data_IF_389950320052
#
_entry.id   IF_389950320052
#
_cell.length_a   1.000
_cell.length_b   1.000
_cell.length_c   1.000
_cell.angle_alpha   90.00
_cell.angle_beta   90.00
_cell.angle_gamma   90.00
#
_symmetry.space_group_name_H-M   'P 1'
#
loop_
_entity.id
_entity.type
_entity.pdbx_description
1 polymer ?
#
# COMPACT_ATOMS: atom_id res chain seq x y z
N UNK A 1 -4.25 0.44 -14.47
CA UNK A 1 -3.82 0.17 -13.84
C UNK A 1 -3.99 -0.47 -12.63
N UNK A 2 -3.59 -1.91 -11.77
CA UNK A 2 -3.89 -2.31 -10.93
C UNK A 2 -3.75 -1.75 -9.19
N UNK A 3 -4.80 -1.41 -8.24
CA UNK A 3 -4.06 -1.03 -7.32
C UNK A 3 -4.70 -2.32 -5.96
N UNK A 4 -3.42 -2.70 -5.41
CA UNK A 4 -3.51 -3.14 -4.32
C UNK A 4 -4.30 -3.12 -3.23
N UNK A 5 -4.96 -4.14 -2.51
CA UNK A 5 -5.82 -4.15 -1.40
C UNK A 5 -5.50 -3.43 0.36
N UNK A 6 -4.37 -3.02 0.54
CA UNK A 6 -3.55 -2.73 1.06
C UNK A 6 -2.58 -1.32 0.17
N UNK A 7 -1.81 -0.32 1.80
CA UNK A 7 -0.86 0.08 1.66
C UNK A 7 0.48 -0.10 2.40
N UNK A 8 1.27 0.48 1.18
CA UNK A 8 2.96 0.11 1.91
C UNK A 8 3.46 1.05 2.77
N UNK A 9 4.48 1.52 4.11
CA UNK A 9 5.31 2.81 4.20
C UNK A 9 6.18 2.93 3.28
N UNK A 10 6.35 3.87 2.54
CA UNK A 10 7.37 4.34 1.82
C UNK A 10 7.56 6.04 2.57
N UNK A 11 8.87 6.53 2.00
CA UNK A 11 9.68 6.97 2.13
C UNK A 11 9.35 8.95 1.68
N UNK A 12 8.44 9.66 2.21
CA UNK A 12 8.68 10.86 2.06
C UNK A 12 10.21 11.94 2.47
N UNK A 13 10.23 13.29 1.60
CA UNK A 13 10.88 13.95 2.03
C UNK A 13 11.80 13.67 3.48
N UNK A 14 10.73 14.39 3.96
CA UNK A 14 10.25 14.12 6.03
C UNK A 14 9.24 13.88 6.62
N UNK A 15 8.88 12.68 6.51
CA UNK A 15 8.20 11.59 6.81
C UNK A 15 7.72 10.25 6.54
N UNK A 16 7.99 9.03 6.96
CA UNK A 16 7.20 8.02 6.32
C UNK A 16 5.55 8.00 6.39
N UNK A 17 4.98 7.92 5.41
CA UNK A 17 3.64 8.19 5.23
C UNK A 17 3.20 6.14 4.22
N UNK A 18 1.75 6.28 3.86
CA UNK A 18 1.81 5.21 3.10
C UNK A 18 1.31 5.56 1.98
N UNK A 19 1.93 4.70 0.68
CA UNK A 19 1.77 4.76 -0.03
C UNK A 19 0.46 3.65 -0.48
N UNK A 20 0.14 3.97 -1.90
CA UNK A 20 -0.34 2.79 -2.78
C UNK A 20 0.57 1.48 -3.38
N UNK A 21 0.13 0.76 -3.21
CA UNK A 21 0.70 -0.45 -4.20
C UNK A 21 0.12 -0.44 -5.31
N UNK A 22 1.03 0.09 -6.54
CA UNK A 22 -0.07 -0.12 -7.96
C UNK A 22 1.26 -0.64 -9.45
N UNK A 23 0.58 -1.80 -10.11
CA UNK A 23 0.76 -2.04 -11.13
C UNK A 23 0.64 -1.20 -12.30
N UNK A 24 1.14 -0.96 -13.36
CA UNK A 24 0.73 -0.61 -14.89
C UNK A 24 1.27 -1.17 -16.15
N UNK A 25 0.49 -1.13 -17.25
CA UNK A 25 0.74 -1.86 -18.12
C UNK A 25 1.05 -2.95 -18.42
N UNK A 26 2.40 -3.58 -18.70
CA UNK A 26 2.78 -4.85 -19.10
C UNK A 26 2.55 -5.62 -17.57
N UNK A 27 3.28 -5.19 -16.51
CA UNK A 27 3.09 -5.42 -15.35
C UNK A 27 1.95 -5.94 -14.65
N UNK A 28 0.79 -5.67 -15.12
CA UNK A 28 -0.44 -5.92 -14.82
C UNK A 28 -1.08 -7.44 -14.35
N UNK A 29 -0.79 -8.56 -13.17
CA UNK A 29 -0.83 -9.61 -12.75
C UNK A 29 0.45 -10.24 -12.88
N UNK A 30 1.94 -9.30 -12.30
CA UNK A 30 3.12 -9.92 -12.13
C UNK A 30 3.10 -10.17 -10.86
N UNK A 31 4.04 -10.90 -9.68
CA UNK A 31 4.48 -9.83 -8.57
C UNK A 31 5.20 -8.79 -8.18
N UNK A 32 5.17 -8.02 -9.70
CA UNK A 32 5.80 -6.61 -9.38
C UNK A 32 5.22 -5.66 -8.88
N UNK A 33 5.36 -4.81 -7.67
CA UNK A 33 4.67 -3.65 -6.96
C UNK A 33 5.24 -2.67 -6.76
N UNK A 34 4.48 -1.64 -7.63
CA UNK A 34 5.24 -0.25 -7.66
C UNK A 34 4.52 0.39 -6.40
N UNK A 35 5.63 1.12 -5.27
CA UNK A 35 4.97 1.98 -3.61
C UNK A 35 5.19 3.12 -4.40
N UNK A 36 4.33 3.76 -4.44
CA UNK A 36 4.67 5.37 -4.30
C UNK A 36 3.41 6.01 -4.07
N UNK A 37 3.64 7.49 -3.88
CA UNK A 37 2.35 8.23 -3.84
C UNK A 37 1.69 8.90 -5.25
N UNK A 38 0.70 7.82 -5.24
CA UNK A 38 -0.05 8.13 -6.55
C UNK A 38 -1.55 9.20 -5.95
N UNK A 39 -1.58 10.01 -6.74
CA UNK A 39 -3.03 10.88 -6.21
C UNK A 39 -3.60 10.26 -7.65
N UNK A 40 -4.50 10.00 -7.85
CA UNK A 40 -5.75 9.69 -8.80
C UNK A 40 -7.42 10.33 -8.81
N UNK A 41 -6.84 11.28 -9.77
CA UNK A 41 -8.10 12.51 -9.50
C UNK A 41 -9.66 11.48 -9.63
N UNK A 42 -10.59 11.74 -9.05
CA UNK A 42 -12.19 10.63 -8.99
C UNK A 42 -11.87 9.72 -8.06
N UNK A 43 -11.07 8.88 -7.92
CA UNK A 43 -10.64 7.47 -7.31
C UNK A 43 -10.80 7.80 -5.80
N UNK A 44 -11.57 7.56 -4.83
CA UNK A 44 -11.03 7.03 -3.43
C UNK A 44 -10.26 5.97 -3.01
N UNK A 45 -9.70 5.37 -2.57
CA UNK A 45 -9.03 3.99 -1.99
C UNK A 45 -9.72 4.10 -0.74
N UNK A 46 -10.47 2.22 -1.00
CA UNK A 46 -10.39 1.37 0.28
C UNK A 46 -9.72 0.24 0.59
N UNK A 47 -9.50 0.37 1.88
CA UNK A 47 -8.82 -1.11 2.23
C UNK A 47 -9.38 -2.23 1.86
N UNK A 48 -9.02 -3.47 1.37
CA UNK A 48 -9.34 -4.59 1.73
C UNK A 48 -10.42 -5.02 0.18
N UNK A 49 -9.84 -4.21 -0.77
CA UNK A 49 -10.30 -3.97 -2.07
C UNK A 49 -9.49 -3.87 -2.84
N UNK A 50 -9.05 -4.83 -4.42
CA UNK A 50 -8.13 -4.90 -4.99
C UNK A 50 -8.89 -4.02 -6.48
N UNK A 51 -8.19 -3.23 -7.26
CA UNK A 51 -9.35 -2.24 -8.09
C UNK A 51 -8.30 -2.57 -9.54
N UNK A 52 -9.02 -2.61 -10.28
CA UNK A 52 -8.73 -2.84 -11.63
C UNK A 52 -8.99 -0.93 -11.98
N UNK A 53 -8.29 -0.31 -12.49
CA UNK A 53 -8.49 1.35 -13.29
C UNK A 53 -8.30 1.01 -14.56
N UNK A 54 -9.23 2.22 -15.71
CA UNK A 54 -8.62 2.69 -16.51
C UNK A 54 -8.34 4.11 -15.81
N UNK A 55 -7.32 4.31 -16.60
CA UNK A 55 -6.60 5.69 -15.66
C UNK A 55 -6.23 6.36 -17.05
N UNK A 56 -6.53 7.93 -17.12
CA UNK A 56 -5.97 9.05 -18.24
C UNK A 56 -4.32 9.19 -17.47
N UNK A 57 -3.71 8.76 -18.33
CA UNK A 57 -2.02 9.43 -17.68
C UNK A 57 -1.73 10.66 -18.52
N UNK A 58 -1.10 11.57 -18.07
CA UNK A 58 -0.71 12.77 -18.62
C UNK A 58 0.17 12.82 -18.20
N UNK A 59 1.54 13.55 -18.52
CA UNK A 59 2.98 13.48 -18.28
C UNK A 59 2.94 14.83 -17.90
N UNK A 60 3.47 15.17 -16.71
CA UNK A 60 3.55 16.50 -16.62
C UNK A 60 5.16 16.83 -16.73
N UNK A 61 4.85 18.42 -17.63
CA UNK A 61 5.69 19.77 -17.84
C UNK A 61 6.83 19.26 -16.73
N UNK A 62 7.94 18.74 -16.57
CA UNK A 62 9.11 18.39 -15.58
C UNK A 62 9.41 20.12 -15.86
N UNK A 63 9.60 20.53 -16.91
CA UNK A 63 10.99 21.46 -17.38
C UNK A 63 10.24 22.62 -16.36
N UNK A 64 9.22 22.71 -15.77
CA UNK A 64 8.48 24.08 -14.99
C UNK A 64 8.27 23.80 -14.01
N UNK A 65 8.98 22.11 -13.21
CA UNK A 65 8.27 21.61 -11.38
C UNK A 65 9.57 22.13 -11.08
N UNK A 66 9.05 22.70 -10.07
CA UNK A 66 9.98 22.99 -8.92
C UNK A 66 10.21 21.20 -7.97
N UNK A 67 11.39 21.23 -7.35
CA UNK A 67 12.33 19.62 -7.14
C UNK A 67 11.31 18.70 -6.40
N UNK A 68 9.96 18.42 -6.18
CA UNK A 68 9.14 17.43 -5.48
C UNK A 68 8.02 17.15 -6.87
N UNK A 69 7.99 17.51 -8.18
CA UNK A 69 6.45 17.08 -9.11
C UNK A 69 6.70 15.40 -9.32
N UNK A 70 5.28 14.72 -9.29
CA UNK A 70 5.24 13.26 -10.05
C UNK A 70 5.50 13.49 -11.70
N UNK A 71 5.93 12.27 -12.04
CA UNK A 71 5.93 12.37 -13.53
C UNK A 71 4.89 12.57 -14.02
N UNK A 72 3.69 12.01 -13.56
CA UNK A 72 2.41 11.56 -14.50
C UNK A 72 1.58 12.20 -13.69
N UNK A 73 -0.02 12.93 -13.78
CA UNK A 73 -0.68 12.94 -13.89
C UNK A 73 -1.63 11.55 -14.00
N UNK A 74 -2.38 11.45 -13.22
CA UNK A 74 -3.56 10.32 -13.43
C UNK A 74 -4.78 10.95 -13.16
N UNK A 75 -5.88 10.22 -13.94
CA UNK A 75 -7.39 10.92 -14.16
C UNK A 75 -8.40 9.73 -14.16
N UNK A 76 -9.25 9.10 -13.17
CA UNK A 76 -10.05 8.08 -13.48
C UNK A 76 -10.76 8.14 -14.35
N UNK A 77 -10.73 7.42 -15.19
CA UNK A 77 -11.49 7.38 -16.84
C UNK A 77 -13.03 6.22 -15.92
N UNK A 78 -12.50 5.17 -15.39
CA UNK A 78 -13.80 4.32 -14.97
C UNK A 78 -12.87 3.35 -14.30
N UNK A 79 -13.70 2.64 -12.94
CA UNK A 79 -13.16 1.69 -13.33
C UNK A 79 -13.72 -0.19 -13.59
N UNK A 80 -12.90 -0.55 -13.67
CA UNK A 80 -12.91 -1.91 -14.31
C UNK A 80 -13.35 -2.87 -13.88
N UNK A 81 -13.08 -2.86 -12.23
CA UNK A 81 -13.34 -3.99 -11.29
C UNK A 81 -12.92 -3.07 -10.23
N UNK A 82 -13.71 -3.91 -8.66
CA UNK A 82 -13.21 -3.66 -7.19
C UNK A 82 -13.81 -5.12 -6.74
N UNK A 83 -12.52 -5.11 -6.50
CA UNK A 83 -13.01 -7.06 -5.14
C UNK A 83 -12.35 -7.01 -3.88
N UNK A 84 -13.49 -7.62 -3.29
CA UNK A 84 -13.24 -7.66 -2.06
C UNK A 84 -11.98 -9.19 -1.22
N UNK A 85 -11.23 -8.54 -0.97
CA UNK A 85 -10.17 -9.86 -1.02
C UNK A 85 -10.83 -9.79 0.49
N UNK A 86 -11.15 -11.83 0.60
CA UNK A 86 -11.35 -12.51 2.01
C UNK A 86 -10.39 -12.50 2.39
N UNK A 87 -10.51 -12.50 3.85
CA UNK A 87 -9.50 -12.26 4.90
C UNK A 87 -7.98 -11.83 4.43
N UNK A 88 -7.83 -10.19 4.27
CA UNK A 88 -7.06 -9.79 4.01
C UNK A 88 -5.97 -9.93 4.55
N UNK A 89 -4.73 -10.50 4.84
CA UNK A 89 -3.94 -10.48 5.66
C UNK A 89 -2.76 -8.81 6.43
N UNK A 90 -3.04 -8.17 4.97
CA UNK A 90 -2.15 -6.46 5.03
C UNK A 90 -2.99 -5.96 5.29
N UNK A 91 -3.46 -4.76 5.91
CA UNK A 91 -4.57 -3.56 5.31
C UNK A 91 -3.84 -2.28 4.94
N UNK A 92 -3.12 -1.53 6.70
CA UNK A 92 -2.54 -0.53 6.54
C UNK A 92 -1.58 -0.23 7.69
N UNK A 93 -0.05 0.04 7.58
CA UNK A 93 0.53 0.27 8.60
C UNK A 93 0.80 1.87 9.35
N UNK A 94 0.39 1.67 10.29
CA UNK A 94 0.76 2.80 11.10
C UNK A 94 1.82 2.96 11.40
N UNK A 95 3.19 3.76 10.81
CA UNK A 95 4.18 4.03 11.44
C UNK A 95 4.45 4.61 12.45
N UNK A 96 3.61 5.90 12.63
CA UNK A 96 3.81 6.78 13.73
C UNK A 96 3.51 6.27 15.16
N UNK A 97 2.72 5.12 15.20
CA UNK A 97 2.30 4.45 16.44
C UNK A 97 3.67 3.95 17.20
N UNK A 98 3.42 4.62 18.32
CA UNK A 98 4.79 3.77 19.24
C UNK A 98 3.95 2.10 19.83
N UNK A 99 5.13 1.62 20.04
CA UNK A 99 4.99 -0.17 20.43
C UNK A 99 6.14 0.09 21.75
N UNK A 100 5.48 -0.85 22.51
CA UNK A 100 6.80 -1.56 23.83
C UNK A 100 7.57 -2.50 23.25
N UNK A 101 8.58 -2.20 23.56
CA UNK A 101 10.26 -3.08 23.19
C UNK A 101 9.71 -4.24 24.00
N UNK A 102 8.89 -5.06 24.68
CA UNK A 102 8.41 -6.38 25.06
C UNK A 102 8.51 -7.23 23.80
N UNK A 103 9.38 -8.35 24.24
CA UNK A 103 9.80 -9.55 22.95
C UNK A 103 9.01 -10.45 23.46
N UNK A 104 7.16 -10.67 22.70
CA UNK A 104 6.09 -11.52 22.70
C UNK A 104 5.68 -12.09 21.23
N UNK A 105 6.75 -12.53 20.42
CA UNK A 105 6.32 -12.92 19.11
C UNK A 105 5.40 -13.29 18.67
N UNK A 106 4.79 -12.85 17.79
CA UNK A 106 3.71 -13.29 16.81
C UNK A 106 3.95 -13.57 15.44
N UNK A 107 2.93 -14.74 15.07
CA UNK A 107 3.17 -15.04 13.55
C UNK A 107 2.15 -14.63 12.52
N UNK A 108 2.38 -13.40 11.67
CA UNK A 108 1.52 -12.64 10.88
C UNK A 108 0.84 -13.99 10.17
N UNK A 109 -0.32 -13.67 9.95
CA UNK A 109 -0.89 -14.71 8.46
C UNK A 109 -0.03 -13.87 7.06
N UNK A 110 0.87 -13.28 6.90
CA UNK A 110 1.89 -12.80 5.85
C UNK A 110 2.87 -13.68 6.11
N UNK A 111 3.23 -14.92 7.10
CA UNK A 111 4.16 -15.59 7.46
C UNK A 111 5.73 -15.47 7.98
N UNK A 112 5.09 -13.86 8.31
CA UNK A 112 6.08 -13.07 8.86
C UNK A 112 6.23 -13.06 10.80
N UNK A 113 7.69 -12.61 11.12
CA UNK A 113 7.63 -12.95 12.74
C UNK A 113 7.64 -11.51 12.97
N UNK A 114 6.69 -11.02 14.11
CA UNK A 114 6.73 -9.87 14.74
C UNK A 114 7.10 -9.90 15.71
N UNK A 115 8.12 -9.00 16.92
CA UNK A 115 8.26 -8.71 17.92
C UNK A 115 7.18 -8.88 19.45
N UNK A 116 6.24 -8.14 18.92
CA UNK A 116 5.38 -8.07 19.68
C UNK A 116 3.55 -8.32 18.98
N UNK A 117 2.59 -8.40 19.35
CA UNK A 117 1.49 -8.20 18.70
C UNK A 117 1.13 -6.47 18.41
N UNK A 118 1.54 -5.84 18.73
CA UNK A 118 1.71 -3.87 18.46
C UNK A 118 2.40 -3.97 17.31
N UNK A 119 3.62 -4.28 17.21
CA UNK A 119 4.58 -4.51 16.09
C UNK A 119 3.43 -5.22 14.73
N UNK A 120 3.00 -6.14 15.18
CA UNK A 120 2.41 -6.74 13.88
C UNK A 120 0.96 -5.94 13.59
N UNK A 121 0.49 -5.27 14.43
CA UNK A 121 -0.78 -4.38 14.20
C UNK A 121 -0.60 -3.27 13.73
N UNK A 122 0.80 -2.45 14.01
CA UNK A 122 0.92 -1.31 13.42
C UNK A 122 2.23 -1.38 12.13
N UNK A 123 2.38 -2.79 12.07
CA UNK A 123 2.70 -3.26 10.10
C UNK A 123 1.68 -3.87 8.92
N UNK A 124 0.25 -3.24 10.00
CA UNK A 124 -0.75 -3.60 9.10
C UNK A 124 -0.93 -4.98 9.21
N UNK A 125 -0.86 -5.70 9.99
CA UNK A 125 -1.32 -6.95 9.93
C UNK A 125 -2.65 -7.54 10.72
N UNK A 126 -3.66 -7.97 10.15
CA UNK A 126 -5.42 -8.10 11.29
C UNK A 126 -5.23 -9.50 11.50
N UNK A 127 -4.53 -10.80 11.00
CA UNK A 127 -4.43 -11.78 11.90
C UNK A 127 -3.07 -12.04 12.12
N UNK A 128 -2.89 -12.78 13.61
CA UNK A 128 -1.59 -13.62 14.01
C UNK A 128 -1.63 -14.58 14.85
N UNK A 129 -0.90 -15.82 14.77
CA UNK A 129 -0.61 -16.83 15.79
C UNK A 129 0.62 -16.14 17.20
N UNK A 130 -0.02 -17.09 18.14
CA UNK A 130 1.07 -16.57 19.16
C UNK A 130 2.56 -17.41 18.84
N UNK A 131 3.51 -16.95 19.08
CA UNK A 131 4.55 -17.33 18.76
C UNK A 131 5.39 -16.86 17.45
N UNK A 132 6.74 -17.30 17.17
CA UNK A 132 7.47 -17.05 15.73
C UNK A 132 6.54 -17.90 14.84
N UNK A 133 6.77 -17.54 13.60
CA UNK A 133 6.70 -18.45 12.53
C UNK A 133 7.27 -19.86 12.48
N UNK A 134 7.06 -20.70 12.42
CA UNK A 134 7.67 -22.20 12.10
C UNK A 134 8.62 -22.36 10.86
#
# INVERSE_FOLDING_TARGET
>A
MRIDYYSSPCSGAFFVQNCLNFQIDDEIGSDQWRTQTVSIEGFEFNYGYVYDLEVKITPIDISNCADDCPDNRYELVRMVSKSKVENPCVIASNPDQACTKEYMPVCGCNKRTYSNSCVAAVSGITTWTLGACN
#
